data_IF_705165826464
#
_entry.id   IF_705165826464
#
_cell.length_a   1.000
_cell.length_b   1.000
_cell.length_c   1.000
_cell.angle_alpha   90.00
_cell.angle_beta   90.00
_cell.angle_gamma   90.00
#
_symmetry.space_group_name_H-M   'P 1'
#
loop_
_entity.id
_entity.type
_entity.pdbx_description
1 polymer ?
#
# COMPACT_ATOMS: atom_id res chain seq x y z
N UNK A 1 -17.32 -13.20 7.46
CA UNK A 1 -16.28 -11.93 6.83
C UNK A 1 -16.29 -12.59 5.15
N UNK A 2 -17.02 -13.49 4.45
CA UNK A 2 -17.33 -14.39 3.21
C UNK A 2 -18.18 -12.70 2.42
N UNK A 3 -18.98 -12.22 3.02
CA UNK A 3 -19.75 -10.92 2.73
C UNK A 3 -19.10 -9.73 2.19
N UNK A 4 -18.15 -9.34 3.04
CA UNK A 4 -17.22 -8.19 2.75
C UNK A 4 -16.13 -8.47 1.46
N UNK A 5 -15.64 -9.73 1.40
CA UNK A 5 -14.81 -9.83 0.07
C UNK A 5 -15.74 -9.72 -1.19
N UNK A 6 -17.30 -10.27 -1.27
CA UNK A 6 -18.24 -10.32 -2.16
C UNK A 6 -18.29 -8.97 -2.81
N UNK A 7 -18.84 -8.10 -1.51
CA UNK A 7 -19.23 -6.71 -1.58
C UNK A 7 -17.85 -5.65 -2.09
N UNK A 8 -16.80 -5.89 -1.89
CA UNK A 8 -15.83 -5.54 -2.72
C UNK A 8 -15.54 -5.40 -3.84
N UNK A 9 -15.32 -6.46 -4.16
CA UNK A 9 -15.55 -7.30 -5.55
C UNK A 9 -16.36 -6.88 -6.75
N UNK A 10 -17.73 -6.84 -5.54
CA UNK A 10 -18.67 -6.45 -6.75
C UNK A 10 -18.75 -4.59 -7.12
N UNK A 11 -18.59 -3.98 -6.30
CA UNK A 11 -18.07 -2.70 -5.74
C UNK A 11 -16.87 -2.59 -6.79
N UNK A 12 -16.20 -3.37 -6.97
CA UNK A 12 -14.37 -2.78 -7.60
C UNK A 12 -15.07 -3.42 -9.40
N UNK A 13 -15.48 -3.92 -9.15
CA UNK A 13 -15.95 -4.60 -10.69
C UNK A 13 -16.77 -2.77 -11.47
N UNK A 14 -17.63 -2.00 -10.49
CA UNK A 14 -18.04 -1.30 -11.25
C UNK A 14 -17.27 0.46 -11.11
N UNK A 15 -16.33 -0.36 -10.27
CA UNK A 15 -15.66 0.95 -10.20
C UNK A 15 -14.70 1.11 -11.79
N UNK A 16 -14.10 -0.64 -12.06
CA UNK A 16 -13.30 -1.38 -13.29
C UNK A 16 -14.26 -0.59 -14.45
N UNK A 17 -15.20 -0.60 -14.48
CA UNK A 17 -16.26 -0.16 -15.75
C UNK A 17 -16.32 1.45 -16.04
N UNK A 18 -16.07 1.89 -15.16
CA UNK A 18 -16.04 3.72 -15.13
C UNK A 18 -14.85 3.67 -15.27
N UNK A 19 -13.84 3.35 -14.89
CA UNK A 19 -12.16 3.31 -15.22
C UNK A 19 -12.11 3.19 -17.19
N UNK A 20 -12.66 2.25 -17.15
CA UNK A 20 -12.72 1.97 -18.71
C UNK A 20 -13.19 2.70 -19.62
N UNK A 21 -14.35 3.19 -19.26
CA UNK A 21 -14.68 4.89 -19.93
C UNK A 21 -14.05 5.68 -19.64
N UNK A 22 -13.20 6.00 -19.18
CA UNK A 22 -12.39 7.20 -18.52
C UNK A 22 -11.07 7.06 -19.30
N UNK A 23 -10.49 6.18 -18.92
CA UNK A 23 -9.47 5.33 -20.04
C UNK A 23 -9.15 5.16 -21.81
N UNK A 24 -10.70 5.42 -22.27
CA UNK A 24 -10.75 4.45 -23.02
C UNK A 24 -10.30 3.06 -24.22
N UNK A 25 -9.97 2.59 -22.43
CA UNK A 25 -8.97 1.02 -22.55
C UNK A 25 -10.19 0.03 -22.20
N UNK A 26 -10.54 -0.60 -23.04
CA UNK A 26 -11.53 -1.90 -23.40
C UNK A 26 -11.03 -3.24 -22.65
N UNK A 27 -9.67 -3.55 -22.68
CA UNK A 27 -9.17 -4.68 -22.06
C UNK A 27 -8.54 -4.83 -20.46
N UNK A 28 -8.99 -3.31 -20.02
CA UNK A 28 -8.64 -3.02 -18.35
C UNK A 28 -8.97 -4.16 -17.55
N UNK A 29 -8.00 -4.97 -16.95
CA UNK A 29 -9.10 -5.96 -16.10
C UNK A 29 -8.08 -5.87 -14.62
N UNK A 30 -8.45 -6.29 -14.00
CA UNK A 30 -8.27 -6.29 -12.27
C UNK A 30 -8.29 -7.88 -11.83
N UNK A 31 -7.04 -8.68 -11.90
CA UNK A 31 -6.84 -9.50 -11.16
C UNK A 31 -5.52 -9.16 -9.95
N UNK A 32 -5.82 -10.48 -8.90
CA UNK A 32 -4.67 -10.82 -7.75
C UNK A 32 -4.60 -8.91 -6.89
N UNK A 33 -5.63 -8.21 -7.13
CA UNK A 33 -5.24 -7.10 -6.40
C UNK A 33 -4.36 -6.02 -7.35
N UNK A 34 -4.43 -6.17 -8.48
CA UNK A 34 -3.42 -5.37 -9.64
C UNK A 34 -4.47 -4.99 -10.70
N UNK A 35 -4.69 -4.31 -11.48
CA UNK A 35 -5.00 -3.92 -12.92
C UNK A 35 -4.08 -4.20 -13.91
N UNK A 36 -4.53 -4.97 -14.93
CA UNK A 36 -3.69 -5.01 -15.80
C UNK A 36 -4.68 -4.46 -17.32
N UNK A 37 -3.51 -4.12 -18.04
CA UNK A 37 -4.39 -3.71 -19.66
C UNK A 37 -3.91 -4.70 -20.77
N UNK A 38 -4.67 -5.90 -21.27
CA UNK A 38 -4.65 -6.86 -21.85
C UNK A 38 -3.88 -7.94 -20.11
N UNK A 39 -2.69 -8.77 -21.15
CA UNK A 39 -1.64 -9.28 -20.17
C UNK A 39 -0.44 -8.62 -19.21
N UNK A 40 -0.71 -7.16 -19.65
CA UNK A 40 0.60 -6.28 -18.91
C UNK A 40 -0.08 -5.93 -17.54
N UNK A 41 0.29 -6.10 -16.39
CA UNK A 41 0.14 -5.65 -15.21
C UNK A 41 0.74 -4.23 -14.99
N UNK A 42 -0.14 -3.48 -14.78
CA UNK A 42 0.06 -1.70 -14.37
C UNK A 42 1.02 -1.92 -13.32
N UNK A 43 2.31 -1.19 -13.56
CA UNK A 43 3.29 -0.79 -12.35
C UNK A 43 3.56 0.50 -12.40
N UNK A 44 4.19 1.17 -11.52
CA UNK A 44 4.45 2.20 -10.67
C UNK A 44 3.51 3.47 -10.00
N UNK A 45 2.47 2.82 -9.75
CA UNK A 45 1.47 3.57 -8.58
C UNK A 45 1.96 3.94 -7.75
N UNK A 46 1.75 4.76 -7.72
CA UNK A 46 1.62 5.62 -6.23
C UNK A 46 1.09 5.33 -4.91
N UNK A 47 1.51 5.94 -3.93
CA UNK A 47 1.09 5.62 -2.36
C UNK A 47 -0.20 5.53 -2.10
N UNK A 48 -0.79 6.32 -2.58
CA UNK A 48 -2.20 6.66 -2.17
C UNK A 48 -3.24 5.96 -3.35
N UNK A 49 -2.66 5.05 -3.91
CA UNK A 49 -3.08 4.27 -5.27
C UNK A 49 -3.23 2.79 -4.85
N UNK A 50 -1.86 2.69 -4.67
CA UNK A 50 -0.98 0.94 -5.24
C UNK A 50 -1.91 0.34 -4.30
N UNK A 51 -2.67 0.33 -3.26
CA UNK A 51 -3.22 -0.72 -2.64
C UNK A 51 -5.13 -0.54 -2.63
N UNK A 52 -5.41 -1.81 -3.34
CA UNK A 52 -7.04 -1.92 -4.02
C UNK A 52 -7.96 -2.56 -2.92
N UNK A 53 -7.64 -2.42 -1.47
CA UNK A 53 -8.18 -3.22 -0.36
C UNK A 53 -9.35 -1.95 0.22
N UNK A 54 -10.11 -2.77 0.93
CA UNK A 54 -10.98 -1.82 2.55
C UNK A 54 -10.22 -1.84 3.24
N UNK A 55 -9.48 -0.89 3.99
CA UNK A 55 -8.56 -0.38 5.30
C UNK A 55 -9.59 -0.34 6.32
N UNK A 56 -10.70 0.31 6.18
CA UNK A 56 -11.80 -0.03 7.46
C UNK A 56 -12.67 -1.12 8.11
N UNK A 57 -12.62 -1.69 9.13
CA UNK A 57 -13.98 -3.08 9.34
C UNK A 57 -15.32 -1.85 9.69
N UNK A 58 -14.65 -0.57 9.75
CA UNK A 58 -16.66 0.23 10.37
C UNK A 58 -16.87 1.58 9.04
N UNK A 59 -15.70 1.98 8.46
CA UNK A 59 -16.16 3.15 7.59
C UNK A 59 -15.85 2.31 5.92
N UNK A 60 -17.41 1.81 6.26
CA UNK A 60 -17.25 0.91 4.50
C UNK A 60 -18.02 1.93 3.41
N UNK A 61 -18.57 3.13 3.58
CA UNK A 61 -18.68 4.30 2.76
C UNK A 61 -17.25 4.99 2.33
N UNK A 62 -16.55 5.60 3.32
CA UNK A 62 -14.99 5.87 3.23
C UNK A 62 -14.29 4.89 2.17
N UNK A 63 -14.36 3.80 2.60
CA UNK A 63 -13.24 2.50 1.83
C UNK A 63 -14.50 2.73 0.34
N UNK A 64 -15.46 2.60 -0.01
CA UNK A 64 -16.40 2.78 -1.34
C UNK A 64 -15.54 4.53 -1.90
N UNK A 65 -16.02 4.82 -1.50
CA UNK A 65 -15.41 6.84 -1.85
C UNK A 65 -13.82 6.33 -2.20
N UNK A 66 -13.12 5.76 -1.91
CA UNK A 66 -11.54 5.58 -1.92
C UNK A 66 -11.28 4.62 -2.77
N UNK A 67 -12.06 3.36 -3.24
CA UNK A 67 -11.75 2.26 -3.81
C UNK A 67 -11.96 3.26 -5.18
N UNK A 68 -13.21 4.24 -5.12
CA UNK A 68 -13.80 4.47 -6.27
C UNK A 68 -12.89 5.80 -6.90
N UNK A 69 -12.04 6.33 -6.36
CA UNK A 69 -10.85 8.22 -6.29
C UNK A 69 -10.14 6.84 -6.78
N UNK A 70 -9.08 5.78 -6.26
CA UNK A 70 -8.10 4.78 -6.73
C UNK A 70 -8.35 4.74 -7.88
N UNK A 71 -9.72 3.70 -8.42
CA UNK A 71 -9.67 3.49 -9.98
C UNK A 71 -9.74 4.75 -10.88
N UNK A 72 -10.31 5.79 -10.43
CA UNK A 72 -10.36 7.12 -11.12
C UNK A 72 -9.07 7.95 -11.26
N UNK A 73 -8.15 7.67 -10.30
CA UNK A 73 -7.14 8.06 -10.64
C UNK A 73 -5.88 7.04 -11.30
N UNK A 74 -6.53 5.69 -11.40
CA UNK A 74 -5.66 4.71 -12.02
C UNK A 74 -6.35 5.01 -13.51
N UNK A 75 -7.26 5.31 -13.83
CA UNK A 75 -7.75 5.35 -14.98
C UNK A 75 -7.05 7.08 -15.97
N UNK A 76 -6.91 8.16 -15.06
CA UNK A 76 -6.03 9.09 -15.64
C UNK A 76 -4.40 8.50 -15.90
N UNK A 77 -3.89 8.09 -15.15
CA UNK A 77 -2.63 7.34 -15.23
C UNK A 77 -2.83 6.88 -16.87
N UNK A 78 -3.41 6.03 -16.71
CA UNK A 78 -3.79 5.43 -18.04
C UNK A 78 -3.58 5.87 -19.83
N UNK A 79 -4.59 7.41 -18.84
CA UNK A 79 -4.62 8.33 -20.11
C UNK A 79 -3.59 9.67 -20.44
N UNK A 80 -2.58 9.48 -19.32
CA UNK A 80 -1.88 10.51 -19.61
C UNK A 80 -0.37 10.43 -19.26
N UNK A 81 -0.15 9.50 -19.01
CA UNK A 81 1.11 8.99 -18.87
C UNK A 81 1.71 7.67 -19.64
N UNK A 82 2.93 8.29 -19.98
CA UNK A 82 3.64 7.02 -21.02
C UNK A 82 4.31 6.26 -19.93
N UNK A 83 4.33 5.05 -19.96
CA UNK A 83 5.24 3.92 -18.64
C UNK A 83 6.32 3.88 -19.00
N UNK A 84 6.64 4.04 -20.49
CA UNK A 84 8.53 3.92 -20.76
C UNK A 84 9.05 5.07 -20.28
N UNK A 85 8.35 6.58 -20.77
CA UNK A 85 9.47 7.96 -20.67
C UNK A 85 9.21 7.75 -18.97
N UNK A 86 8.14 6.97 -17.98
CA UNK A 86 8.03 7.21 -16.81
C UNK A 86 9.22 6.22 -15.97
N UNK A 87 9.01 5.23 -16.57
CA UNK A 87 10.39 3.97 -16.12
C UNK A 87 11.81 4.62 -16.71
N UNK A 88 11.91 5.19 -17.45
CA UNK A 88 13.31 5.75 -18.29
C UNK A 88 13.50 6.66 -16.76
N UNK A 89 13.08 7.35 -16.61
CA UNK A 89 13.66 8.40 -15.90
C UNK A 89 13.20 8.26 -13.92
N UNK A 90 13.03 6.70 -14.11
CA UNK A 90 12.58 6.89 -12.56
C UNK A 90 13.60 6.69 -11.56
N UNK A 91 14.29 7.38 -10.61
CA UNK A 91 15.07 7.21 -9.42
C UNK A 91 15.49 5.69 -8.99
N UNK A 92 16.44 5.77 -8.86
CA UNK A 92 17.02 4.35 -8.32
C UNK A 92 16.68 4.26 -6.56
N UNK A 93 16.91 5.24 -5.51
CA UNK A 93 16.79 5.00 -4.27
C UNK A 93 14.77 5.30 -3.89
N UNK A 94 14.76 4.30 -2.67
CA UNK A 94 13.43 4.15 -2.60
C UNK A 94 12.52 5.42 -2.14
N UNK A 95 13.26 5.90 -1.73
CA UNK A 95 12.48 7.36 -0.86
C UNK A 95 12.27 8.59 -2.35
N UNK A 96 13.29 8.37 -3.07
CA UNK A 96 13.39 9.83 -4.65
C UNK A 96 12.56 8.75 -5.75
N UNK A 97 12.28 7.16 -5.35
CA UNK A 97 11.21 6.45 -6.37
C UNK A 97 9.78 6.52 -6.00
N UNK A 98 9.95 6.82 -4.42
CA UNK A 98 8.41 7.06 -3.85
C UNK A 98 7.81 8.60 -4.47
N UNK A 99 8.96 9.42 -4.34
CA UNK A 99 8.92 10.69 -4.42
C UNK A 99 8.11 10.43 -5.77
N UNK A 100 8.94 10.18 -6.95
CA UNK A 100 8.98 10.42 -8.42
C UNK A 100 7.69 9.84 -8.64
N UNK A 101 6.83 8.43 -8.46
CA UNK A 101 6.15 7.88 -8.57
C UNK A 101 4.59 8.67 -8.25
N UNK A 102 4.73 9.42 -7.19
CA UNK A 102 3.62 10.28 -6.75
C UNK A 102 3.75 11.61 -7.14
N UNK A 103 4.51 12.11 -7.69
CA UNK A 103 4.81 13.31 -8.47
C UNK A 103 3.71 13.22 -9.81
N UNK A 104 4.08 11.91 -10.75
CA UNK A 104 3.78 11.76 -11.76
C UNK A 104 2.11 11.15 -12.09
N UNK A 105 1.62 10.65 -10.00
CA UNK A 105 0.34 10.73 -10.34
C UNK A 105 -0.48 11.77 -9.62
N UNK A 106 0.22 12.46 -9.00
CA UNK A 106 -0.53 13.96 -8.90
C UNK A 106 -0.94 15.07 -10.11
N UNK A 107 0.58 14.75 -11.45
CA UNK A 107 0.39 15.34 -12.31
C UNK A 107 -1.18 14.75 -13.38
N UNK A 108 -1.04 13.40 -13.41
CA UNK A 108 -2.40 13.32 -13.92
C UNK A 108 -3.27 13.36 -13.93
N UNK A 109 -3.50 13.25 -12.11
CA UNK A 109 -4.66 13.47 -11.47
C UNK A 109 -5.30 15.20 -11.93
N UNK A 110 -3.89 16.19 -11.75
CA UNK A 110 -4.29 17.39 -12.18
C UNK A 110 -4.85 17.84 -13.38
N UNK A 111 -4.29 16.95 -14.36
CA UNK A 111 -5.19 16.93 -16.31
C UNK A 111 -6.63 16.43 -15.79
N UNK A 112 -7.07 16.00 -14.87
CA UNK A 112 -8.22 15.40 -15.38
C UNK A 112 -9.43 16.13 -16.11
N UNK A 113 -10.32 15.71 -16.80
CA UNK A 113 -10.85 16.65 -17.61
C UNK A 113 -12.07 17.72 -16.70
N UNK A 114 -12.12 18.77 -16.75
CA UNK A 114 -13.23 19.49 -16.64
C UNK A 114 -15.04 19.11 -16.45
N UNK A 115 -15.00 18.56 -17.86
CA UNK A 115 -16.71 17.62 -17.82
C UNK A 115 -16.59 16.81 -16.73
N UNK A 116 -15.83 16.32 -16.15
CA UNK A 116 -15.87 14.55 -15.22
C UNK A 116 -15.64 15.52 -13.85
N UNK A 117 -16.27 16.74 -13.33
CA UNK A 117 -15.80 17.27 -11.50
C UNK A 117 -15.99 16.05 -10.80
N UNK A 118 -17.01 14.97 -10.49
CA UNK A 118 -17.03 13.73 -10.08
C UNK A 118 -15.75 13.49 -9.62
N UNK A 119 -14.92 13.17 -10.87
CA UNK A 119 -13.53 12.26 -10.80
C UNK A 119 -12.46 13.10 -10.19
N UNK A 120 -12.74 14.57 -9.98
CA UNK A 120 -11.92 15.11 -8.94
C UNK A 120 -12.07 15.02 -7.25
N UNK A 121 -13.42 15.27 -7.53
CA UNK A 121 -14.07 15.19 -5.81
C UNK A 121 -13.57 13.41 -5.79
N UNK A 122 -13.70 12.36 -6.12
CA UNK A 122 -12.85 11.13 -5.80
C UNK A 122 -11.72 10.85 -5.50
N UNK A 123 -11.02 10.96 -6.52
CA UNK A 123 -9.31 11.61 -6.32
C UNK A 123 -9.24 12.10 -5.09
N UNK A 124 -9.88 13.61 -4.86
CA UNK A 124 -9.79 14.06 -3.36
C UNK A 124 -10.00 13.81 -2.09
N UNK A 125 -11.13 12.54 -2.31
CA UNK A 125 -11.35 11.99 -1.21
C UNK A 125 -10.97 10.78 -0.85
N UNK A 126 -10.00 10.60 -1.72
CA UNK A 126 -9.15 9.05 -1.82
C UNK A 126 -7.69 9.03 -1.11
N UNK A 127 -7.58 10.40 -1.48
CA UNK A 127 -5.95 11.46 -1.09
C UNK A 127 -6.40 11.92 0.37
N UNK A 128 -7.49 12.73 0.65
CA UNK A 128 -7.71 12.29 1.82
C UNK A 128 -7.67 11.38 3.03
N UNK A 129 -8.73 10.30 2.45
CA UNK A 129 -9.07 9.47 3.47
C UNK A 129 -7.09 8.68 3.59
N UNK A 130 -6.61 8.48 2.12
CA UNK A 130 -5.09 8.17 2.59
C UNK A 130 -4.26 8.85 3.59
N UNK A 131 -4.38 9.93 3.66
CA UNK A 131 -3.99 10.87 4.09
C UNK A 131 -4.26 10.31 6.17
N UNK A 132 -5.62 10.70 6.26
CA UNK A 132 -5.87 9.70 7.44
C UNK A 132 -5.81 8.85 7.97
N UNK A 133 -6.04 7.84 7.25
CA UNK A 133 -5.02 6.53 7.78
C UNK A 133 -3.71 6.63 7.43
N UNK A 134 -2.84 7.23 7.00
CA UNK A 134 -1.49 7.44 7.53
C UNK A 134 -1.11 7.89 8.80
N UNK A 135 -2.44 8.85 8.91
CA UNK A 135 -1.99 9.79 10.45
C UNK A 135 -2.45 8.98 11.33
N UNK A 136 -3.38 8.13 11.32
CA UNK A 136 -3.89 6.66 12.35
C UNK A 136 -3.23 5.83 12.71
N UNK A 137 -2.31 5.70 11.71
CA UNK A 137 -1.06 4.27 11.85
C UNK A 137 -0.09 4.72 12.52
N UNK A 138 -0.06 6.27 12.90
CA UNK A 138 1.28 6.23 13.44
C UNK A 138 2.64 6.28 12.36
N UNK A 139 2.33 6.62 10.91
CA UNK A 139 3.44 7.18 10.04
C UNK A 139 3.91 8.39 10.46
N UNK A 140 3.31 9.61 10.47
CA UNK A 140 4.12 11.00 11.36
C UNK A 140 3.89 10.51 12.51
N UNK A 141 4.35 9.87 13.34
CA UNK A 141 4.76 10.06 14.55
C UNK A 141 6.29 10.03 14.75
N UNK A 142 7.11 9.34 13.54
CA UNK A 142 8.56 8.94 13.19
C UNK A 142 9.01 10.36 12.28
N UNK A 143 10.24 10.49 12.55
CA UNK A 143 10.95 11.82 11.96
C UNK A 143 11.05 11.86 10.25
N UNK A 144 11.30 10.63 10.44
CA UNK A 144 11.34 9.88 8.61
C UNK A 144 10.13 10.24 7.62
N UNK A 145 8.87 9.27 8.67
CA UNK A 145 7.69 9.50 8.60
C UNK A 145 6.54 10.60 7.89
N UNK A 146 7.25 11.65 8.89
CA UNK A 146 7.11 13.03 9.12
C UNK A 146 7.08 13.86 7.61
N UNK A 147 8.71 13.60 7.86
CA UNK A 147 8.86 14.37 6.71
C UNK A 147 8.43 13.84 5.28
N UNK A 148 8.61 12.45 4.93
CA UNK A 148 7.80 12.36 3.72
C UNK A 148 6.32 12.47 3.77
N UNK A 149 5.90 12.83 4.53
CA UNK A 149 3.74 13.10 4.86
C UNK A 149 3.84 14.36 3.94
N UNK A 150 4.99 15.15 5.10
CA UNK A 150 4.92 16.36 4.56
C UNK A 150 5.31 16.90 2.96
N UNK A 151 6.18 16.03 2.59
CA UNK A 151 6.69 16.24 1.48
C UNK A 151 5.20 16.13 -0.05
N UNK A 152 4.68 14.71 0.47
CA UNK A 152 3.69 14.24 0.01
C UNK A 152 2.34 15.54 -0.51
N UNK A 153 2.13 16.13 0.87
CA UNK A 153 0.85 17.41 1.23
C UNK A 153 1.34 18.58 0.45
N UNK A 154 2.70 18.87 0.62
CA UNK A 154 3.06 20.11 -0.17
C UNK A 154 3.59 20.07 -1.56
N UNK A 155 3.70 18.79 -2.20
CA UNK A 155 3.67 18.89 -3.47
C UNK A 155 2.54 18.46 -4.02
N UNK A 156 1.71 18.20 -3.72
CA UNK A 156 -0.32 18.34 -4.16
C UNK A 156 -0.54 19.29 -4.02
N UNK A 157 -0.76 19.87 -2.72
CA UNK A 157 -1.34 21.34 -2.54
C UNK A 157 -0.89 22.03 -3.36
N UNK A 158 0.66 22.38 -3.80
CA UNK A 158 1.64 23.30 -4.85
C UNK A 158 0.74 22.88 -6.12
N UNK A 159 0.44 21.53 -6.75
CA UNK A 159 0.17 21.33 -7.88
C UNK A 159 -1.44 21.26 -8.38
N UNK A 160 -2.19 21.24 -7.44
CA UNK A 160 -3.55 21.48 -7.26
C UNK A 160 -3.79 22.77 -6.73
N UNK A 161 -3.38 23.67 -6.28
CA UNK A 161 -3.79 25.29 -5.90
C UNK A 161 -4.49 25.16 -4.73
N UNK A 162 -4.87 24.27 -3.97
CA UNK A 162 -5.11 24.22 -2.81
C UNK A 162 -4.84 23.67 -1.34
N UNK A 163 -5.27 25.25 -0.47
CA UNK A 163 -4.22 24.74 0.82
C UNK A 163 -4.54 23.66 1.54
N UNK A 164 -3.68 23.00 2.80
CA UNK A 164 -3.60 21.86 3.39
C UNK A 164 -4.58 21.55 4.21
N UNK A 165 -5.50 20.64 4.51
CA UNK A 165 -6.40 20.34 5.19
C UNK A 165 -6.27 20.57 7.07
N UNK A 166 -7.11 21.36 7.04
CA UNK A 166 -6.89 21.55 8.76
C UNK A 166 -6.61 20.99 9.85
N UNK A 167 -7.15 19.46 8.94
CA UNK A 167 -6.32 18.34 10.12
C UNK A 167 -4.99 18.57 10.08
N UNK A 168 -3.99 18.54 9.45
CA UNK A 168 -3.35 18.17 8.83
C UNK A 168 -1.72 19.66 9.33
N UNK A 169 -2.41 20.97 9.08
CA UNK A 169 -1.98 21.83 8.66
C UNK A 169 -1.00 22.30 10.13
N UNK A 170 -1.51 21.94 11.02
CA UNK A 170 -0.75 22.60 12.39
C UNK A 170 0.16 21.05 12.75
N UNK A 171 -0.08 20.31 12.11
CA UNK A 171 1.23 19.15 12.29
C UNK A 171 2.58 18.95 11.73
N UNK A 172 2.10 19.58 10.25
CA UNK A 172 3.17 19.75 8.94
C UNK A 172 3.68 21.17 9.16
N UNK A 173 3.67 21.81 9.63
CA UNK A 173 3.83 23.19 9.89
C UNK A 173 5.22 23.69 10.01
N UNK A 174 5.82 22.83 10.83
CA UNK A 174 7.35 22.97 11.81
C UNK A 174 7.94 22.42 10.41
N UNK A 175 7.91 20.87 10.24
CA UNK A 175 8.25 20.08 9.10
C UNK A 175 8.65 20.92 7.77
N UNK A 176 7.46 21.65 7.34
CA UNK A 176 7.17 22.65 6.22
C UNK A 176 8.16 23.45 5.88
N UNK A 177 7.95 24.07 7.21
CA UNK A 177 9.00 25.44 7.56
C UNK A 177 10.81 25.20 6.81
N UNK A 178 10.76 23.99 7.63
CA UNK A 178 12.38 23.57 7.40
C UNK A 178 12.70 22.74 5.64
N UNK A 179 11.66 22.28 4.92
CA UNK A 179 11.94 21.86 3.94
C UNK A 179 11.45 22.31 2.65
N UNK A 180 10.82 23.20 2.74
CA UNK A 180 10.20 24.08 1.56
C UNK A 180 11.42 25.25 0.68
N UNK A 181 11.70 26.19 1.81
CA UNK A 181 13.49 26.62 1.32
C UNK A 181 14.36 25.67 0.60
N UNK A 182 14.08 24.31 0.62
CA UNK A 182 15.12 23.54 -0.23
C UNK A 182 14.37 22.89 -0.91
N UNK A 183 13.62 22.59 -1.61
CA UNK A 183 12.99 22.72 -2.33
C UNK A 183 12.33 22.87 -3.08
N UNK A 184 12.00 24.36 -2.81
CA UNK A 184 10.82 25.43 -3.95
C UNK A 184 11.35 25.46 -4.87
N UNK A 185 12.65 25.96 -5.53
CA UNK A 185 12.80 25.73 -6.91
C UNK A 185 12.22 24.83 -7.85
N UNK A 186 12.34 23.43 -7.19
CA UNK A 186 11.59 22.64 -8.38
C UNK A 186 10.00 22.64 -8.09
N UNK A 187 9.93 22.58 -6.80
CA UNK A 187 7.93 23.01 -7.04
C UNK A 187 7.45 23.98 -7.52
N UNK A 188 8.09 25.10 -7.78
CA UNK A 188 8.35 26.08 -8.10
C UNK A 188 8.31 26.29 -9.91
N UNK A 189 8.97 24.98 -10.30
CA UNK A 189 8.97 24.38 -11.55
C UNK A 189 8.18 23.49 -12.42
N UNK A 190 7.63 22.65 -11.37
CA UNK A 190 6.21 21.38 -11.94
C UNK A 190 4.99 21.87 -12.68
N UNK A 191 4.28 22.86 -11.67
CA UNK A 191 3.40 23.32 -12.55
C UNK A 191 3.16 23.76 -14.02
N UNK A 192 4.51 24.27 -14.47
CA UNK A 192 4.51 24.84 -15.69
C UNK A 192 5.11 23.79 -16.49
N UNK A 193 5.51 22.46 -15.97
CA UNK A 193 5.79 21.16 -16.99
C UNK A 193 4.30 20.25 -17.06
N UNK A 194 3.28 20.75 -16.98
CA UNK A 194 2.25 20.07 -16.45
C UNK A 194 1.68 18.42 -17.46
N UNK A 195 2.10 19.63 -18.90
CA UNK A 195 1.71 19.19 -20.23
C UNK A 195 2.75 18.23 -21.36
N UNK A 196 4.16 18.51 -20.69
CA UNK A 196 5.08 17.53 -21.20
C UNK A 196 5.81 16.94 -20.08
N UNK A 197 5.66 15.40 -19.97
CA UNK A 197 5.98 14.21 -19.33
C UNK A 197 7.49 14.36 -19.14
N UNK A 198 8.30 14.28 -20.16
CA UNK A 198 9.74 14.32 -19.89
C UNK A 198 10.35 15.20 -19.36
N UNK A 199 10.28 16.79 -19.32
CA UNK A 199 10.51 18.00 -18.86
C UNK A 199 10.03 17.53 -17.14
N UNK A 200 8.40 17.27 -17.11
CA UNK A 200 7.85 17.19 -15.73
C UNK A 200 8.53 16.08 -14.64
N UNK A 201 9.04 14.98 -15.52
CA UNK A 201 9.74 14.10 -14.79
C UNK A 201 11.55 14.16 -14.56
N UNK A 202 12.19 15.32 -15.44
CA UNK A 202 12.95 16.03 -15.27
C UNK A 202 13.22 16.29 -13.85
N UNK A 203 11.98 17.13 -13.54
CA UNK A 203 12.11 18.65 -12.62
C UNK A 203 11.57 17.52 -11.24
N UNK A 204 10.64 16.27 -11.45
CA UNK A 204 10.37 15.41 -10.35
C UNK A 204 11.70 14.82 -9.86
N UNK A 205 12.10 14.27 -10.82
CA UNK A 205 13.13 13.41 -10.59
C UNK A 205 14.53 14.28 -9.70
N UNK A 206 14.91 15.63 -9.82
CA UNK A 206 15.75 16.22 -9.31
C UNK A 206 14.94 16.25 -7.97
N UNK A 207 13.69 16.78 -7.37
CA UNK A 207 13.09 17.04 -6.75
C UNK A 207 12.81 16.04 -5.41
N UNK A 208 12.94 14.84 -5.95
CA UNK A 208 12.72 13.24 -5.38
C UNK A 208 14.21 13.21 -4.66
N UNK A 209 15.64 13.33 -5.46
CA UNK A 209 17.00 13.34 -5.28
C UNK A 209 16.85 13.95 -4.27
N UNK A 210 16.19 15.61 -4.11
CA UNK A 210 16.89 16.37 -2.89
C UNK A 210 16.62 16.11 -2.08
N UNK A 211 15.13 15.45 -1.49
CA UNK A 211 14.27 15.03 -0.76
C UNK A 211 15.12 13.66 -0.18
N UNK A 212 15.35 12.62 -0.86
CA UNK A 212 16.78 11.90 -0.41
C UNK A 212 17.57 12.09 -0.23
N UNK A 213 18.26 13.17 -0.37
CA UNK A 213 19.79 13.55 -0.17
C UNK A 213 19.52 14.39 1.41
N UNK A 214 18.03 14.96 2.00
CA UNK A 214 17.71 15.37 3.14
C UNK A 214 17.26 14.41 4.26
N UNK A 215 17.01 13.42 3.41
CA UNK A 215 16.85 12.23 4.68
C UNK A 215 17.98 11.44 5.24
N UNK A 216 18.84 11.42 4.40
CA UNK A 216 20.01 10.58 4.11
C UNK A 216 21.00 11.85 5.33
N UNK A 217 20.87 12.85 5.44
CA UNK A 217 21.40 13.79 6.52
C UNK A 217 21.32 13.50 7.52
N UNK A 218 19.93 13.69 7.74
CA UNK A 218 19.18 13.90 8.89
C UNK A 218 19.41 12.33 9.41
N UNK A 219 20.16 11.03 9.12
CA UNK A 219 20.03 10.01 9.06
C UNK A 219 21.25 9.93 9.81
N UNK A 220 22.47 10.68 9.05
CA UNK A 220 23.95 10.69 9.52
C UNK A 220 24.54 11.14 10.81
N UNK A 221 23.22 12.81 11.07
CA UNK A 221 23.62 13.08 12.12
C UNK A 221 23.25 12.29 13.21
N UNK A 222 22.62 11.52 13.45
CA UNK A 222 22.35 10.25 14.47
C UNK A 222 23.38 9.25 14.76
N UNK A 223 24.28 9.16 15.67
CA UNK A 223 24.90 8.16 15.78
C UNK A 223 25.68 8.07 17.47
N UNK A 224 24.65 8.70 18.23
CA UNK A 224 25.07 8.53 19.50
C UNK A 224 24.03 9.06 21.23
N UNK A 225 22.86 8.97 20.62
CA UNK A 225 21.93 9.37 22.16
C UNK A 225 20.66 8.37 21.88
N UNK A 226 19.51 7.97 20.79
CA UNK A 226 18.52 7.98 20.87
C UNK A 226 18.34 6.08 20.01
N UNK A 227 18.30 5.16 20.38
CA UNK A 227 18.49 3.62 19.87
C UNK A 227 17.20 3.24 20.30
N UNK A 228 16.37 3.79 20.30
CA UNK A 228 14.36 3.47 20.50
C UNK A 228 13.61 4.33 18.90
N UNK A 229 13.93 5.61 18.63
CA UNK A 229 13.39 6.14 17.60
C UNK A 229 14.56 5.70 16.21
N UNK A 230 15.38 5.40 16.21
CA UNK A 230 15.87 4.76 14.60
C UNK A 230 15.27 3.22 14.88
N UNK A 231 14.97 2.19 15.35
CA UNK A 231 13.97 1.27 14.86
C UNK A 231 12.65 1.83 14.70
N UNK A 232 11.89 3.08 14.78
CA UNK A 232 10.79 2.97 14.32
C UNK A 232 11.34 3.91 12.97
N UNK A 233 12.19 4.74 12.39
CA UNK A 233 12.78 4.89 11.27
C UNK A 233 13.12 3.89 10.66
N UNK A 234 13.69 3.18 10.83
CA UNK A 234 13.77 1.81 9.87
C UNK A 234 12.53 1.23 9.54
N UNK A 235 11.91 1.26 10.46
CA UNK A 235 10.53 0.12 10.61
C UNK A 235 9.52 1.30 8.89
N UNK A 236 9.77 2.55 9.18
CA UNK A 236 8.89 3.19 7.84
C UNK A 236 10.09 2.83 6.64
N UNK A 237 10.66 3.08 6.54
CA UNK A 237 11.77 2.36 5.89
C UNK A 237 11.37 1.27 5.13
N UNK A 238 11.19 0.59 5.84
CA UNK A 238 10.88 -1.03 5.42
C UNK A 238 9.38 -0.82 5.22
N UNK A 239 8.58 0.26 5.60
CA UNK A 239 7.04 -0.05 4.94
C UNK A 239 7.15 0.94 3.84
N UNK A 240 8.05 1.93 3.30
CA UNK A 240 8.17 2.96 2.23
C UNK A 240 8.81 1.60 1.43
N UNK A 241 10.04 1.06 1.25
CA UNK A 241 9.83 -0.44 0.49
C UNK A 241 9.05 -0.89 -0.06
N UNK A 242 8.44 -1.54 1.11
CA UNK A 242 7.44 -2.40 0.42
C UNK A 242 6.55 -1.95 -0.37
N UNK A 243 6.13 -0.81 0.14
CA UNK A 243 5.13 0.03 -0.77
C UNK A 243 5.91 0.52 -2.39
N UNK A 244 6.42 0.75 -2.75
CA UNK A 244 7.49 0.36 -3.89
C UNK A 244 7.95 -0.52 -4.46
N UNK A 245 8.57 -1.65 -3.73
CA UNK A 245 8.99 -2.65 -4.23
C UNK A 245 8.51 -3.70 -4.17
N UNK A 246 6.78 -3.20 -4.00
CA UNK A 246 5.63 -4.44 -4.74
C UNK A 246 5.80 -4.70 -6.44
N UNK A 247 6.48 -4.33 -6.68
CA UNK A 247 7.18 -4.11 -8.22
C UNK A 247 8.19 -4.72 -8.81
N UNK A 248 8.74 -5.15 -7.79
CA UNK A 248 10.20 -5.98 -8.16
C UNK A 248 10.48 -7.62 -7.31
N UNK A 249 9.24 -8.19 -7.74
CA UNK A 249 9.85 -9.77 -8.01
C UNK A 249 9.61 -10.10 -9.61
N UNK A 250 9.94 -9.77 -10.88
CA UNK A 250 10.58 -10.65 -11.59
C UNK A 250 11.60 -10.60 -12.39
N UNK A 251 12.65 -11.03 -12.64
CA UNK A 251 13.15 -11.27 -13.63
C UNK A 251 12.83 -10.83 -15.42
N UNK A 252 11.88 -10.65 -15.60
CA UNK A 252 10.70 -10.14 -16.87
C UNK A 252 11.21 -8.85 -17.31
N UNK A 253 11.40 -7.62 -16.25
CA UNK A 253 11.34 -6.12 -17.23
C UNK A 253 12.89 -6.32 -18.29
N UNK A 254 13.86 -7.09 -17.94
CA UNK A 254 15.08 -7.26 -19.02
C UNK A 254 14.42 -8.37 -20.97
N UNK A 255 13.32 -8.67 -20.53
CA UNK A 255 12.26 -9.08 -21.91
C UNK A 255 11.38 -8.35 -22.53
N UNK A 256 11.50 -7.05 -21.98
CA UNK A 256 9.77 -5.66 -22.49
C UNK A 256 10.59 -5.30 -23.08
N UNK A 257 11.82 -4.92 -23.55
CA UNK A 257 12.22 -3.77 -24.24
C UNK A 257 12.62 -4.35 -25.58
N UNK A 258 12.77 -5.75 -26.04
CA UNK A 258 13.12 -6.17 -27.18
C UNK A 258 11.68 -7.24 -27.25
N UNK A 259 11.44 -6.91 -28.81
CA UNK A 259 10.12 -7.50 -29.06
C UNK A 259 10.39 -8.71 -29.69
N UNK A 260 11.49 -9.75 -29.14
CA UNK A 260 11.78 -11.21 -29.72
C UNK A 260 11.53 -11.63 -28.61
N UNK A 261 10.49 -12.28 -27.81
CA UNK A 261 10.79 -13.41 -26.74
C UNK A 261 9.94 -14.05 -27.47
N UNK A 262 10.34 -15.33 -27.87
CA UNK A 262 10.22 -16.41 -28.20
C UNK A 262 9.25 -17.61 -27.56
N UNK A 263 8.96 -17.19 -26.51
CA UNK A 263 7.90 -17.89 -24.80
C UNK A 263 6.96 -17.37 -25.11
N UNK A 264 6.35 -15.98 -25.90
CA UNK A 264 4.97 -16.08 -26.08
C UNK A 264 4.28 -16.72 -27.15
N UNK A 265 4.80 -17.66 -28.09
CA UNK A 265 4.04 -18.10 -28.52
C UNK A 265 3.55 -19.64 -28.50
N UNK A 266 4.04 -20.30 -27.19
CA UNK A 266 4.04 -21.48 -26.57
C UNK A 266 2.61 -21.41 -25.36
N UNK A 267 2.60 -20.44 -25.42
CA UNK A 267 1.53 -20.13 -24.50
C UNK A 267 -0.17 -20.37 -24.92
N UNK A 268 -0.15 -20.28 -26.37
CA UNK A 268 -1.74 -19.91 -27.14
C UNK A 268 -1.83 -21.81 -27.21
N UNK A 269 -1.05 -22.82 -27.46
CA UNK A 269 -1.47 -23.83 -27.45
C UNK A 269 -1.77 -24.06 -26.01
N UNK A 270 -3.19 -24.64 -26.03
CA UNK A 270 -3.89 -25.38 -24.79
C UNK A 270 -3.27 -26.54 -24.54
N UNK A 271 -2.36 -26.77 -23.53
CA UNK A 271 -1.78 -27.80 -22.90
C UNK A 271 -2.63 -29.09 -22.73
N UNK A 272 -2.10 -29.61 -24.34
CA UNK A 272 -2.62 -31.06 -24.88
C UNK A 272 -2.04 -32.01 -24.18
N UNK A 273 -2.58 -32.98 -23.38
CA UNK A 273 -1.82 -34.37 -22.52
C UNK A 273 -1.57 -35.24 -23.70
N UNK A 274 -0.45 -35.38 -24.33
CA UNK A 274 -0.01 -36.30 -25.37
C UNK A 274 0.28 -38.39 -24.57
N UNK A 275 0.66 -37.99 -23.84
CA UNK A 275 0.16 -39.62 -23.24
C UNK A 275 0.41 -39.84 -21.60
N UNK A 276 -0.20 -40.30 -21.20
CA UNK A 276 -0.29 -41.18 -19.77
C UNK A 276 0.38 -41.65 -18.98
N UNK A 277 1.46 -42.75 -20.40
CA UNK A 277 2.04 -44.00 -19.90
C UNK A 277 3.28 -44.17 -18.76
N UNK A 278 3.49 -43.22 -18.90
CA UNK A 278 4.92 -42.78 -17.90
C UNK A 278 4.44 -41.93 -16.72
N UNK A 279 3.43 -41.78 -16.51
CA UNK A 279 3.00 -41.11 -15.52
C UNK A 279 3.04 -41.63 -14.45
N UNK A 280 3.93 -41.46 -12.92
CA UNK A 280 3.91 -42.20 -11.74
C UNK A 280 3.57 -41.33 -10.92
N UNK A 281 2.63 -42.35 -9.73
CA UNK A 281 1.95 -41.50 -8.48
C UNK A 281 2.94 -42.16 -7.44
N UNK A 282 4.17 -41.37 -7.27
CA UNK A 282 5.25 -41.82 -6.13
C UNK A 282 4.77 -40.93 -4.79
N UNK A 283 4.46 -41.62 -3.43
CA UNK A 283 4.39 -41.48 -1.84
C UNK A 283 5.81 -40.32 -1.81
N UNK A 284 5.37 -38.92 -1.32
CA UNK A 284 6.84 -37.92 -1.65
C UNK A 284 7.87 -38.57 -0.44
N UNK A 285 6.94 -38.77 0.56
CA UNK A 285 7.70 -39.52 1.86
C UNK A 285 8.83 -40.75 1.40
N UNK A 286 8.69 -41.28 0.02
CA UNK A 286 10.05 -42.24 -0.05
C UNK A 286 11.02 -41.73 -0.89
N UNK A 287 10.71 -40.47 -1.45
CA UNK A 287 11.81 -39.86 -2.36
C UNK A 287 12.98 -39.47 -2.21
N UNK A 288 12.74 -38.79 -1.22
CA UNK A 288 13.47 -38.11 -0.05
C UNK A 288 14.49 -38.84 1.43
N UNK A 289 15.53 -39.02 1.88
CA UNK A 289 16.07 -38.95 2.50
C UNK A 289 16.15 -38.13 3.51
N UNK A 290 15.88 -38.25 4.92
CA UNK A 290 15.57 -37.64 5.87
C UNK A 290 16.72 -36.60 5.94
N UNK A 291 17.92 -37.07 5.88
CA UNK A 291 19.40 -36.10 5.92
C UNK A 291 19.30 -35.24 4.36
N UNK A 292 18.60 -35.50 3.40
CA UNK A 292 18.81 -34.67 2.42
C UNK A 292 17.31 -33.74 2.79
N UNK A 293 16.50 -34.02 3.28
CA UNK A 293 15.52 -32.83 4.00
C UNK A 293 16.00 -31.81 4.71
N UNK A 294 16.94 -32.10 5.69
CA UNK A 294 17.53 -31.12 6.40
C UNK A 294 18.27 -30.34 6.05
N UNK A 295 19.17 -30.98 5.19
CA UNK A 295 20.21 -30.04 3.81
C UNK A 295 19.51 -29.34 2.74
N UNK A 296 18.34 -29.83 2.39
CA UNK A 296 17.43 -28.87 1.61
C UNK A 296 16.81 -27.68 2.42
N UNK A 297 16.67 -28.18 3.58
CA UNK A 297 15.80 -26.82 4.67
C UNK A 297 16.82 -25.92 5.08
N UNK A 298 18.07 -26.65 5.15
CA UNK A 298 19.14 -25.64 5.40
C UNK A 298 19.58 -24.95 3.99
N UNK A 299 19.67 -25.33 2.53
CA UNK A 299 19.35 -24.59 1.58
C UNK A 299 18.49 -23.67 1.35
N UNK A 300 17.14 -23.61 1.58
CA UNK A 300 15.98 -23.28 1.43
C UNK A 300 16.42 -21.53 2.52
N UNK A 301 16.19 -22.39 3.52
CA UNK A 301 16.77 -21.12 4.64
C UNK A 301 17.53 -20.31 4.01
N UNK A 302 18.45 -20.79 3.73
CA UNK A 302 20.08 -19.87 3.57
C UNK A 302 19.46 -18.83 2.31
N UNK A 303 18.79 -19.38 1.26
CA UNK A 303 17.96 -19.00 -0.19
C UNK A 303 17.02 -17.28 0.36
N UNK A 304 16.18 -17.94 1.56
CA UNK A 304 15.18 -17.40 2.01
C UNK A 304 15.55 -15.91 2.58
N UNK A 305 17.19 -16.42 3.41
CA UNK A 305 17.28 -15.15 4.23
C UNK A 305 18.21 -13.97 2.78
N UNK A 306 18.59 -14.71 2.04
CA UNK A 306 19.49 -13.87 1.49
C UNK A 306 18.51 -13.19 0.47
N UNK A 307 16.76 -13.62 0.15
CA UNK A 307 15.89 -12.87 -0.60
C UNK A 307 15.11 -11.54 0.48
N UNK A 308 15.95 -11.86 1.65
CA UNK A 308 15.51 -10.84 2.77
C UNK A 308 13.95 -10.53 3.05
N UNK A 309 13.18 -11.56 2.86
CA UNK A 309 11.73 -11.97 2.95
C UNK A 309 11.12 -11.27 4.33
N UNK A 310 10.75 -10.54 4.38
CA UNK A 310 10.41 -10.23 6.22
C UNK A 310 9.38 -10.96 6.80
N UNK A 311 9.91 -12.57 7.56
CA UNK A 311 8.77 -13.19 8.37
C UNK A 311 7.81 -12.58 8.97
N UNK A 312 8.65 -11.62 10.19
CA UNK A 312 7.84 -11.05 11.31
C UNK A 312 6.66 -10.23 10.44
N UNK A 313 6.83 -10.00 9.38
CA UNK A 313 5.40 -9.39 8.80
C UNK A 313 4.59 -9.84 7.76
N UNK A 314 4.97 -11.45 7.73
CA UNK A 314 3.98 -12.41 7.28
C UNK A 314 3.37 -13.25 8.51
N UNK A 315 4.43 -13.73 9.43
CA UNK A 315 3.73 -14.03 10.25
C UNK A 315 2.99 -13.40 11.37
N UNK A 316 2.75 -12.09 11.30
CA UNK A 316 1.51 -10.92 11.62
C UNK A 316 0.31 -10.75 11.00
N UNK A 317 0.45 -11.04 9.66
CA UNK A 317 -0.65 -10.90 8.71
C UNK A 317 -1.17 -12.40 8.56
N UNK A 318 -0.65 -13.74 9.27
CA UNK A 318 -0.82 -14.74 8.79
C UNK A 318 -1.76 -14.91 10.32
N UNK A 319 -0.91 -14.63 11.73
CA UNK A 319 -0.81 -14.77 12.50
C UNK A 319 -2.77 -14.14 12.54
N UNK A 320 -2.42 -12.97 12.14
CA UNK A 320 -3.88 -11.95 12.10
C UNK A 320 -5.28 -12.30 11.26
N UNK A 321 -4.87 -13.40 10.16
CA UNK A 321 -5.99 -13.58 9.52
C UNK A 321 -6.39 -15.26 10.31
N UNK A 322 -5.73 -15.88 11.18
CA UNK A 322 -5.58 -17.49 11.53
C UNK A 322 -6.43 -17.57 12.94
N UNK A 323 -6.17 -15.86 13.66
CA UNK A 323 -6.98 -15.88 14.79
C UNK A 323 -8.13 -16.21 14.85
N UNK A 324 -9.18 -17.15 15.72
CA UNK A 324 -10.35 -17.16 15.84
C UNK A 324 -10.38 -16.74 17.24
N UNK A 325 -11.68 -15.59 17.72
CA UNK A 325 -11.84 -15.26 19.06
C UNK A 325 -12.34 -16.38 19.55
N UNK A 326 -11.97 -17.06 20.79
CA UNK A 326 -12.97 -17.96 21.78
C UNK A 326 -13.30 -17.25 22.74
N UNK A 327 -14.42 -16.89 23.30
CA UNK A 327 -15.12 -16.41 24.28
C UNK A 327 -14.86 -16.94 25.50
N UNK A 328 -13.63 -16.96 25.87
CA UNK A 328 -13.22 -17.39 27.53
C UNK A 328 -13.82 -16.74 28.86
N UNK A 329 -14.70 -16.00 28.48
CA UNK A 329 -15.68 -15.47 29.80
C UNK A 329 -15.82 -13.88 29.88
N UNK A 330 -16.83 -13.51 30.59
CA UNK A 330 -17.08 -12.50 31.46
C UNK A 330 -16.22 -11.81 32.18
N UNK A 331 -15.79 -10.11 32.16
CA UNK A 331 -14.89 -9.79 33.37
C UNK A 331 -16.25 -8.45 33.67
N UNK A 332 -16.31 -8.78 35.29
CA UNK A 332 -17.50 -7.60 35.98
C UNK A 332 -16.93 -6.63 36.36
N UNK A 333 -17.52 -5.70 37.03
CA UNK A 333 -17.12 -4.37 37.40
C UNK A 333 -15.80 -3.60 36.59
N UNK A 334 -16.83 -3.50 35.12
CA UNK A 334 -15.52 -2.78 35.09
C UNK A 334 -15.84 -1.40 34.27
N UNK A 335 -15.15 -0.19 34.44
CA UNK A 335 -15.88 1.45 34.27
C UNK A 335 -16.43 1.06 32.71
N UNK A 336 -16.01 0.96 31.82
CA UNK A 336 -16.72 0.89 30.33
C UNK A 336 -17.07 -0.55 29.70
N UNK A 337 -18.18 -0.27 29.23
CA UNK A 337 -18.85 -1.67 28.27
C UNK A 337 -20.25 -2.39 28.61
N UNK A 338 -20.79 -3.05 28.43
CA UNK A 338 -22.42 -3.59 27.94
C UNK A 338 -22.72 -3.03 29.96
N UNK A 339 -23.85 -2.40 30.52
CA UNK A 339 -24.01 -2.62 31.53
C UNK A 339 -24.78 -3.88 32.32
N UNK A 340 -24.29 -4.14 33.65
CA UNK A 340 -24.69 -5.09 34.19
C UNK A 340 -26.03 -4.84 34.76
N UNK A 341 -26.99 -5.68 34.92
CA UNK A 341 -28.21 -5.10 35.22
C UNK A 341 -28.50 -5.44 37.20
N UNK A 342 -27.30 -6.22 37.19
CA UNK A 342 -26.90 -6.82 38.66
C UNK A 342 -26.84 -5.34 38.84
N UNK A 343 -25.45 -4.59 38.97
CA UNK A 343 -24.72 -3.72 39.62
C UNK A 343 -25.70 -2.62 39.27
N UNK A 344 -26.45 -1.95 39.02
CA UNK A 344 -27.67 -1.01 38.53
C UNK A 344 -27.82 -0.70 39.89
N UNK A 345 -28.17 -1.31 41.28
CA UNK A 345 -28.39 -1.21 43.08
C UNK A 345 -27.54 -0.37 43.11
N UNK A 346 -25.52 -0.57 42.91
CA UNK A 346 -24.95 0.13 43.01
C UNK A 346 -24.97 1.66 42.47
N UNK A 347 -25.37 2.24 41.33
CA UNK A 347 -25.22 3.25 41.09
C UNK A 347 -26.45 4.25 41.64
N UNK A 348 -27.37 3.47 41.74
CA UNK A 348 -28.57 4.49 43.00
C UNK A 348 -27.96 4.80 44.47
N UNK A 349 -27.53 3.77 45.04
CA UNK A 349 -26.79 3.98 46.46
C UNK A 349 -25.64 4.99 46.40
N UNK A 350 -25.19 4.72 45.48
CA UNK A 350 -23.43 5.88 45.08
C UNK A 350 -23.43 5.97 43.53
N UNK A 351 -24.15 7.67 43.73
CA UNK A 351 -23.59 8.24 42.02
C UNK A 351 -22.41 7.98 41.67
N UNK A 352 -21.33 7.97 42.31
CA UNK A 352 -19.64 8.12 42.19
C UNK A 352 -18.89 6.61 41.68
N UNK A 353 -20.31 5.91 41.64
CA UNK A 353 -19.76 4.44 41.74
C UNK A 353 -19.78 4.13 39.82
N UNK A 354 -18.73 4.29 39.41
CA UNK A 354 -18.04 3.61 37.79
C UNK A 354 -17.57 2.16 37.14
N UNK A 355 -17.81 1.10 38.66
CA UNK A 355 -17.46 0.23 38.16
C UNK A 355 -19.01 -0.86 37.68
N UNK A 356 -19.85 -0.51 36.76
CA UNK A 356 -20.69 -1.31 36.88
C UNK A 356 -21.02 -2.23 35.84
N UNK A 357 -20.09 -2.01 34.23
CA UNK A 357 -20.05 -2.84 33.53
C UNK A 357 -19.49 -3.88 33.02
N UNK A 358 -19.75 -4.87 32.26
CA UNK A 358 -19.27 -6.02 31.82
C UNK A 358 -18.36 -5.93 30.46
N UNK A 359 -17.31 -6.52 30.12
CA UNK A 359 -16.19 -6.81 29.29
C UNK A 359 -16.67 -8.42 28.93
N UNK A 360 -16.90 -8.24 27.43
CA UNK A 360 -16.52 -9.87 27.56
C UNK A 360 -14.81 -10.11 26.95
N UNK A 361 -14.33 -11.10 27.27
CA UNK A 361 -12.80 -11.55 27.39
C UNK A 361 -12.73 -12.63 26.66
N UNK A 362 -12.15 -11.71 25.15
CA UNK A 362 -11.85 -12.70 24.24
C UNK A 362 -9.81 -13.05 24.34
N UNK A 363 -9.80 -14.14 24.51
CA UNK A 363 -8.59 -14.60 24.26
C UNK A 363 -8.48 -15.32 23.04
N UNK A 364 -7.06 -15.02 22.03
CA UNK A 364 -6.97 -15.33 20.81
C UNK A 364 -6.17 -16.48 21.08
N UNK A 365 -6.71 -17.59 20.16
CA UNK A 365 -6.06 -18.83 20.21
C UNK A 365 -5.38 -19.03 19.17
N UNK A 366 -4.09 -19.19 19.00
CA UNK A 366 -3.72 -19.45 17.26
C UNK A 366 -3.88 -21.52 16.95
N UNK A 367 -4.90 -21.68 16.64
CA UNK A 367 -5.02 -23.15 16.34
C UNK A 367 -5.00 -23.18 14.58
N UNK A 368 -3.79 -23.05 13.92
CA UNK A 368 -3.94 -24.24 12.72
C UNK A 368 -3.29 -25.10 12.52
N UNK A 369 -4.02 -26.39 11.66
CA UNK A 369 -3.55 -27.26 11.56
C UNK A 369 -3.47 -26.82 9.90
N UNK A 370 -2.08 -27.12 9.51
CA UNK A 370 -1.71 -26.93 8.13
C UNK A 370 -1.70 -28.30 7.31
N UNK A 371 -2.78 -28.90 6.55
CA UNK A 371 -2.63 -30.38 5.86
C UNK A 371 -2.47 -29.76 4.39
N UNK A 372 -0.90 -30.16 4.32
CA UNK A 372 -0.74 -30.30 3.19
C UNK A 372 -1.14 -31.52 2.34
N UNK A 373 -2.22 -31.02 0.95
CA UNK A 373 -2.45 -32.15 0.00
C UNK A 373 -1.51 -32.86 -0.76
#
# INVERSE_FOLDING_TARGET
MTNRTAIQKSYLDQCLSAARAICQVSNLTYQGQRFYVGDQPLYFLAVHVNDLSFQSQYHMENDRLSLRGKADSIALRLQHSDQRVHFKNRPTPDIARLIFDFCEQVRVERLAPVTLPGVMTNVSNNFFYWCQYQYQNGFTETRIGMLIFTCLLVIRCRLFGVPVHHDFDALIESTRMGIVPLIGDELFSLPKCLFNQEEYAHHACQLAKKIQLIIDEQQTQHDESLQNKFDDDIKILKQVALMVDGEIEEKYLQTLITEQSKTKDTTQEKYQIFTQEYDQVVQVDTLVRKVQLDSFRVTLNTELHLQNIPHYRLASILSNTIKTPENTGQVYQQEEGIVDARSLHQLITNPMQRQIFINRRCNQLTTAQLVYC
#
